data_IF_797850642503
#
_entry.id   IF_797850642503
#
_cell.length_a   1.000
_cell.length_b   1.000
_cell.length_c   1.000
_cell.angle_alpha   90.00
_cell.angle_beta   90.00
_cell.angle_gamma   90.00
#
_symmetry.space_group_name_H-M   'P 1'
#
loop_
_entity.id
_entity.type
_entity.pdbx_description
1 polymer ?
#
# COMPACT_ATOMS: atom_id res chain seq x y z
N UNK A 1 -8.73 -2.39 12.73
CA UNK A 1 -7.37 -1.86 14.06
C UNK A 1 -7.95 -0.71 14.45
N UNK A 2 -7.40 0.30 15.51
CA UNK A 2 -7.46 1.02 16.01
C UNK A 2 -6.80 2.31 15.68
N UNK A 3 -6.77 3.72 15.20
CA UNK A 3 -5.83 4.26 14.80
C UNK A 3 -4.47 4.47 15.24
N UNK A 4 -3.54 4.41 14.58
CA UNK A 4 -2.08 4.11 15.15
C UNK A 4 -0.91 3.52 13.73
N UNK A 5 0.27 3.31 14.32
CA UNK A 5 1.23 2.61 13.25
C UNK A 5 1.61 1.26 13.63
N UNK A 6 1.37 0.49 13.19
CA UNK A 6 1.70 -1.07 13.64
C UNK A 6 2.90 -1.08 12.96
N UNK A 7 4.10 -1.42 13.94
CA UNK A 7 5.13 -2.09 13.17
C UNK A 7 5.35 -3.59 13.00
N UNK A 8 5.57 -4.10 12.13
CA UNK A 8 6.05 -5.57 11.75
C UNK A 8 6.82 -5.71 11.19
N UNK A 9 7.86 -6.84 12.40
CA UNK A 9 8.76 -7.53 11.79
C UNK A 9 9.31 -8.57 11.20
N UNK A 10 7.58 -9.01 10.32
CA UNK A 10 7.65 -10.50 10.10
C UNK A 10 6.69 -10.25 8.59
N UNK A 11 6.88 -10.75 7.42
CA UNK A 11 5.92 -10.93 6.29
C UNK A 11 4.75 -11.09 6.77
N UNK A 12 4.26 -10.03 5.91
CA UNK A 12 2.39 -9.66 6.31
C UNK A 12 1.58 -10.61 5.19
N UNK A 13 1.22 -12.09 5.43
CA UNK A 13 0.16 -13.00 4.14
C UNK A 13 -1.22 -12.86 4.76
N UNK A 14 -2.00 -12.53 3.99
CA UNK A 14 -3.37 -12.55 4.45
C UNK A 14 -3.71 -13.08 3.06
N UNK A 15 -4.13 -14.48 3.57
CA UNK A 15 -5.00 -15.55 2.20
C UNK A 15 -6.66 -16.04 2.52
N UNK A 16 -6.84 -15.68 3.52
CA UNK A 16 -8.21 -16.03 3.92
C UNK A 16 -9.33 -15.09 3.45
N UNK A 17 -10.40 -16.27 2.88
CA UNK A 17 -11.43 -15.58 1.63
C UNK A 17 -12.30 -14.77 3.06
N UNK A 18 -12.68 -15.06 4.21
CA UNK A 18 -12.96 -14.85 5.32
C UNK A 18 -12.60 -14.03 6.35
N UNK A 19 -11.28 -13.68 5.48
CA UNK A 19 -10.99 -12.50 6.77
C UNK A 19 -11.17 -10.69 6.56
N UNK A 20 -11.30 -10.53 7.68
CA UNK A 20 -12.03 -8.80 7.43
C UNK A 20 -10.92 -8.27 8.36
N UNK A 21 -9.82 -7.41 7.60
CA UNK A 21 -9.66 -6.09 8.04
C UNK A 21 -10.08 -4.75 8.20
N UNK A 22 -10.33 -4.12 8.81
CA UNK A 22 -10.51 -2.84 8.63
C UNK A 22 -9.76 -1.60 9.78
N UNK A 23 -9.57 -0.82 9.13
CA UNK A 23 -9.03 0.51 10.10
C UNK A 23 -9.12 1.82 9.69
N UNK A 24 -9.04 2.63 10.28
CA UNK A 24 -8.71 4.10 10.12
C UNK A 24 -8.04 4.73 10.44
N UNK A 25 -6.85 5.75 9.90
CA UNK A 25 -5.97 6.53 10.47
C UNK A 25 -4.88 5.41 10.82
N UNK A 26 -4.87 4.23 9.89
CA UNK A 26 -3.33 3.50 9.90
C UNK A 26 -2.40 3.34 9.35
N UNK A 27 -1.17 3.18 9.63
CA UNK A 27 -0.01 3.25 9.36
C UNK A 27 0.49 1.77 9.39
N UNK A 28 0.56 0.61 8.57
CA UNK A 28 1.26 -0.67 8.91
C UNK A 28 3.02 -0.77 7.97
N UNK A 29 4.19 0.00 9.12
CA UNK A 29 5.28 -0.08 9.02
C UNK A 29 6.01 -1.63 9.07
N UNK A 30 6.67 -2.28 7.79
CA UNK A 30 6.43 -3.08 7.34
C UNK A 30 8.56 -3.13 7.35
N UNK A 31 9.12 -3.54 8.33
CA UNK A 31 10.66 -3.53 8.57
C UNK A 31 11.61 -4.73 8.03
N UNK A 32 12.52 -4.50 8.14
CA UNK A 32 14.01 -5.53 7.83
C UNK A 32 13.69 -6.75 6.86
N UNK A 33 13.56 -6.24 5.52
CA UNK A 33 13.75 -6.96 3.81
C UNK A 33 12.43 -7.59 4.21
N UNK A 34 11.22 -7.62 5.20
CA UNK A 34 10.14 -8.28 4.67
C UNK A 34 9.10 -7.40 3.79
N UNK A 35 8.17 -8.28 3.69
CA UNK A 35 7.37 -7.72 2.64
C UNK A 35 5.39 -8.07 2.52
N UNK A 36 4.92 -7.63 2.00
CA UNK A 36 3.22 -8.00 2.46
C UNK A 36 2.81 -8.77 0.97
N UNK A 37 2.20 -9.50 1.42
CA UNK A 37 1.09 -10.53 0.45
C UNK A 37 -0.41 -10.57 0.73
N UNK A 38 -1.22 -10.20 0.14
CA UNK A 38 -2.62 -9.81 0.52
C UNK A 38 -3.06 -10.63 -0.87
N UNK A 39 -3.85 -11.61 -0.48
CA UNK A 39 -4.41 -12.92 -1.75
C UNK A 39 -5.81 -13.48 -1.49
N UNK A 40 -6.79 -12.25 -0.24
CA UNK A 40 -7.80 -12.57 0.02
C UNK A 40 -8.53 -11.86 1.14
N UNK A 41 -9.99 -11.73 1.28
CA UNK A 41 -10.54 -11.64 2.21
C UNK A 41 -11.13 -9.73 1.86
N UNK A 42 -11.48 -9.70 2.59
CA UNK A 42 -12.51 -7.87 2.59
C UNK A 42 -11.35 -6.89 3.68
N UNK A 43 -10.70 -6.22 2.78
CA UNK A 43 -9.41 -5.15 3.29
C UNK A 43 -10.22 -3.49 3.53
N UNK A 44 -10.25 -2.91 4.32
CA UNK A 44 -11.02 -1.60 4.41
C UNK A 44 -9.70 -0.82 5.10
N UNK A 45 -8.70 0.20 4.26
CA UNK A 45 -7.65 0.79 5.14
C UNK A 45 -7.61 1.90 4.51
N UNK A 46 -7.33 2.85 5.65
CA UNK A 46 -7.32 4.13 5.71
C UNK A 46 -6.00 4.83 6.13
N UNK A 47 -5.21 5.65 5.75
CA UNK A 47 -3.87 6.15 5.84
C UNK A 47 -4.27 7.45 6.51
N UNK A 48 -3.89 7.49 7.51
CA UNK A 48 -3.99 9.40 8.80
C UNK A 48 -3.65 10.40 8.18
N UNK A 49 -4.41 11.10 8.22
CA UNK A 49 -4.54 12.63 7.65
C UNK A 49 -3.31 13.36 8.32
N UNK A 50 -3.15 13.21 9.36
CA UNK A 50 -2.41 14.29 10.34
C UNK A 50 -0.83 13.01 10.37
N UNK A 51 -0.15 14.14 11.05
CA UNK A 51 1.14 13.48 11.90
C UNK A 51 1.95 12.95 11.17
N UNK A 52 3.39 12.73 11.63
CA UNK A 52 4.40 12.24 10.76
C UNK A 52 4.49 10.72 9.48
N UNK A 53 3.14 10.18 9.40
CA UNK A 53 2.46 9.37 8.80
C UNK A 53 1.37 9.73 7.91
N UNK A 54 1.05 11.02 7.80
CA UNK A 54 0.36 11.37 6.99
C UNK A 54 0.63 11.14 5.55
N UNK A 55 -0.63 10.47 5.42
CA UNK A 55 -1.04 10.05 3.95
C UNK A 55 -0.32 8.75 3.72
N UNK A 56 0.35 8.24 4.50
CA UNK A 56 1.04 6.78 4.21
C UNK A 56 0.17 5.69 5.08
N UNK A 57 -0.19 4.92 3.93
CA UNK A 57 -0.96 3.76 4.50
C UNK A 57 0.07 1.64 4.74
N UNK A 58 0.82 2.14 4.14
CA UNK A 58 2.15 0.98 3.63
C UNK A 58 2.95 1.31 3.59
N UNK A 59 3.92 1.25 4.20
CA UNK A 59 5.50 1.74 4.08
C UNK A 59 6.05 -0.46 4.69
N UNK A 60 7.07 -0.17 3.48
CA UNK A 60 7.82 -1.23 2.76
C UNK A 60 9.80 -0.27 3.17
N UNK A 61 10.07 -0.95 4.66
CA UNK A 61 11.37 -0.40 5.04
C UNK A 61 11.99 -1.40 5.10
N UNK A 62 13.19 -1.74 3.55
CA UNK A 62 14.00 -2.68 3.02
C UNK A 62 15.04 -2.03 2.17
N UNK A 63 16.52 -2.70 2.60
CA UNK A 63 17.18 -2.53 1.96
C UNK A 63 17.80 -3.60 0.94
N UNK A 64 16.49 -3.87 0.49
CA UNK A 64 16.79 -5.21 -0.67
C UNK A 64 17.94 -5.23 -1.40
N UNK A 65 19.26 -5.65 -1.31
CA UNK A 65 20.28 -6.09 -2.15
C UNK A 65 19.98 -7.45 -2.95
N UNK A 66 19.49 -7.23 -4.11
CA UNK A 66 19.35 -8.49 -4.78
C UNK A 66 18.08 -8.79 -5.59
N UNK A 67 17.55 -9.58 -5.78
CA UNK A 67 15.59 -9.56 -6.29
C UNK A 67 14.45 -8.97 -5.84
N UNK A 68 14.24 -8.08 -5.98
CA UNK A 68 13.09 -7.64 -5.43
C UNK A 68 11.91 -8.29 -4.69
N UNK A 69 11.22 -8.54 -3.52
CA UNK A 69 10.51 -9.40 -3.39
C UNK A 69 9.13 -9.07 -4.06
N UNK A 70 8.05 -9.68 -4.28
CA UNK A 70 6.68 -9.70 -4.89
C UNK A 70 5.63 -9.10 -3.53
N UNK A 71 5.50 -8.02 -3.47
CA UNK A 71 4.33 -7.37 -2.55
C UNK A 71 3.36 -6.98 -3.30
N UNK A 72 2.01 -8.40 -3.03
CA UNK A 72 1.00 -8.76 -3.72
C UNK A 72 -0.39 -8.16 -3.07
N UNK A 73 -0.92 -7.38 -3.23
CA UNK A 73 -2.45 -7.34 -3.22
C UNK A 73 -3.46 -7.39 -3.92
N UNK A 74 -4.36 -8.18 -3.55
CA UNK A 74 -5.75 -8.19 -4.64
C UNK A 74 -6.78 -7.05 -4.12
N UNK A 75 -7.31 -6.42 -5.67
CA UNK A 75 -8.38 -5.60 -5.55
C UNK A 75 -9.13 -5.97 -6.14
N UNK A 76 -10.02 -6.40 -5.64
CA UNK A 76 -11.44 -6.66 -5.63
C UNK A 76 -12.31 -5.73 -5.15
N UNK A 77 -13.53 -5.32 -5.53
CA UNK A 77 -14.75 -3.98 -5.81
C UNK A 77 -15.09 -3.84 -4.73
N UNK A 78 -14.84 -4.94 -2.93
CA UNK A 78 -15.49 -4.98 -1.78
C UNK A 78 -13.77 -4.31 -1.27
N UNK A 79 -12.41 -4.42 -1.85
CA UNK A 79 -11.44 -3.92 -0.91
C UNK A 79 -11.13 -2.47 -1.39
N UNK A 80 -11.13 -1.60 -0.26
CA UNK A 80 -10.68 -0.23 -0.09
C UNK A 80 -8.76 -0.06 0.76
N UNK A 81 -7.94 0.82 -0.54
CA UNK A 81 -7.00 1.27 0.15
C UNK A 81 -6.79 2.90 0.00
N UNK A 82 -6.53 3.45 0.87
CA UNK A 82 -6.79 4.68 0.88
C UNK A 82 -5.29 5.15 1.15
N UNK A 83 -4.42 6.05 0.47
CA UNK A 83 -3.27 6.84 0.89
C UNK A 83 -2.22 6.00 -0.19
N UNK A 84 -0.96 6.66 0.52
CA UNK A 84 0.14 6.12 -0.05
C UNK A 84 1.01 4.66 0.33
N UNK A 85 0.78 3.78 -0.64
CA UNK A 85 1.87 1.95 -0.51
C UNK A 85 3.19 2.65 -1.11
N UNK A 86 3.69 2.75 0.07
CA UNK A 86 5.55 2.86 -0.22
C UNK A 86 6.42 1.61 0.13
N UNK A 87 6.77 1.32 -1.57
CA UNK A 87 7.15 -0.39 -0.97
C UNK A 87 8.52 0.11 -2.72
N UNK A 88 9.21 0.78 -2.35
CA UNK A 88 10.35 1.34 -3.41
C UNK A 88 11.06 0.05 -3.59
N UNK A 89 11.28 -1.17 -2.73
CA UNK A 89 12.01 -2.01 -3.22
C UNK A 89 11.20 -3.12 -3.46
N UNK A 90 10.15 -3.43 -3.64
CA UNK A 90 8.82 -4.55 -3.94
C UNK A 90 8.61 -4.28 -5.52
N UNK A 91 8.55 -5.63 -6.04
CA UNK A 91 8.00 -5.72 -7.15
C UNK A 91 5.98 -6.05 -6.59
N UNK A 92 5.84 -4.31 -6.94
CA UNK A 92 3.84 -4.09 -6.36
C UNK A 92 3.31 -5.57 -7.70
N UNK A 93 2.30 -6.00 -6.95
CA UNK A 93 1.68 -6.52 -8.07
C UNK A 93 0.62 -6.56 -7.29
N UNK A 94 -1.01 -5.92 -8.47
CA UNK A 94 -1.75 -5.52 -8.01
C UNK A 94 -3.16 -6.51 -8.66
N UNK A 95 -3.79 -7.40 -8.59
CA UNK A 95 -4.30 -8.29 -8.77
C UNK A 95 -5.79 -8.13 -8.99
N UNK A 96 -6.32 -7.60 -9.99
CA UNK A 96 -7.71 -7.12 -10.19
C UNK A 96 -8.48 -8.13 -10.45
N UNK A 97 -10.09 -8.44 -9.81
CA UNK A 97 -11.08 -9.89 -10.76
C UNK A 97 -11.90 -9.12 -11.22
N UNK A 98 -13.20 -9.66 -11.69
CA UNK A 98 -13.73 -9.10 -12.98
C UNK A 98 -15.29 -8.18 -12.50
N UNK A 99 -14.64 -7.69 -11.22
CA UNK A 99 -16.05 -7.09 -10.56
C UNK A 99 -15.29 -5.01 -10.57
N UNK A 100 -13.67 -5.17 -10.97
CA UNK A 100 -13.14 -3.84 -10.17
C UNK A 100 -12.47 -3.98 -9.47
N UNK A 101 -11.27 -2.95 -9.12
CA UNK A 101 -10.72 -2.86 -8.41
C UNK A 101 -11.39 -0.93 -7.31
N UNK A 102 -11.35 -0.88 -6.70
CA UNK A 102 -11.17 0.46 -5.95
C UNK A 102 -9.93 0.62 -5.17
N UNK A 103 -8.87 1.57 -5.83
CA UNK A 103 -8.08 1.87 -4.84
C UNK A 103 -7.75 3.68 -5.66
N UNK A 104 -8.19 4.22 -3.77
CA UNK A 104 -8.15 5.37 -3.64
C UNK A 104 -6.21 5.79 -3.08
N UNK A 105 -5.73 5.23 -3.70
CA UNK A 105 -3.91 5.02 -3.34
C UNK A 105 -2.88 5.68 -4.47
N UNK A 106 -1.51 5.98 -4.05
CA UNK A 106 -0.85 6.34 -4.91
C UNK A 106 -0.04 4.95 -4.38
N UNK A 107 0.73 4.59 -5.85
CA UNK A 107 1.47 3.19 -5.12
C UNK A 107 3.23 3.34 -6.23
N UNK A 108 4.14 3.63 -5.12
CA UNK A 108 5.32 3.54 -5.06
C UNK A 108 6.01 2.61 -4.90
N UNK A 109 6.16 1.25 -5.66
CA UNK A 109 7.08 0.41 -6.01
C UNK A 109 8.47 0.55 -6.93
N UNK A 110 9.32 -0.74 -7.06
CA UNK A 110 10.50 -1.09 -7.86
C UNK A 110 9.78 -1.30 -9.06
N UNK A 111 8.85 -2.19 -9.67
CA UNK A 111 7.91 -2.26 -10.18
C UNK A 111 6.62 -2.02 -9.78
N UNK A 112 5.60 -2.25 -10.78
CA UNK A 112 4.48 -1.71 -10.72
C UNK A 112 3.54 -2.86 -11.13
N UNK A 113 2.82 -3.53 -11.31
CA UNK A 113 2.27 -4.38 -12.91
C UNK A 113 0.88 -4.74 -11.81
N UNK A 114 0.03 -4.18 -13.19
CA UNK A 114 -1.71 -4.64 -12.93
C UNK A 114 -1.66 -5.57 -13.70
N UNK A 115 -2.73 -6.71 -12.93
CA UNK A 115 -3.01 -7.75 -13.64
C UNK A 115 -4.16 -8.16 -13.50
N UNK A 116 -5.26 -8.88 -14.25
CA UNK A 116 -6.46 -9.30 -14.00
C UNK A 116 -7.30 -8.67 -15.13
N UNK A 117 -8.17 -9.31 -15.98
CA UNK A 117 -9.26 -8.48 -16.72
C UNK A 117 -9.84 -7.28 -16.32
N UNK A 118 -9.86 -7.13 -15.14
CA UNK A 118 -10.68 -6.16 -14.33
C UNK A 118 -10.28 -4.40 -14.52
N UNK A 119 -11.12 -3.56 -14.92
CA UNK A 119 -11.05 -1.82 -14.42
C UNK A 119 -10.48 -1.50 -13.67
N UNK A 120 -9.43 -1.31 -13.09
CA UNK A 120 -8.97 -0.64 -11.86
C UNK A 120 -9.26 1.01 -12.22
N UNK A 121 -10.22 1.42 -11.33
CA UNK A 121 -10.35 2.62 -11.27
C UNK A 121 -9.71 3.26 -9.87
N UNK A 122 -8.81 3.76 -10.50
CA UNK A 122 -7.66 4.23 -9.42
C UNK A 122 -7.92 6.67 -9.25
N UNK A 123 -8.83 6.56 -7.93
CA UNK A 123 -9.33 7.67 -7.66
C UNK A 123 -8.06 8.42 -7.07
N UNK A 124 -7.58 9.83 -7.43
CA UNK A 124 -6.37 10.40 -6.45
C UNK A 124 -6.85 11.55 -6.16
N UNK A 125 -7.19 11.58 -4.78
CA UNK A 125 -7.16 12.56 -4.23
C UNK A 125 -5.82 13.02 -3.63
N UNK A 126 -5.53 14.54 -4.55
CA UNK A 126 -4.12 15.44 -4.25
C UNK A 126 -3.89 15.48 -2.66
N UNK A 127 -4.76 15.45 -2.31
CA UNK A 127 -4.63 15.89 -0.42
C UNK A 127 -4.57 15.01 0.36
N UNK A 128 -4.87 13.37 0.16
CA UNK A 128 -4.53 12.09 0.59
C UNK A 128 -3.07 11.85 0.33
N UNK A 129 -2.25 12.36 -0.64
CA UNK A 129 -1.28 11.64 -0.95
C UNK A 129 0.10 12.39 -0.35
N UNK A 130 1.01 11.62 -0.38
CA UNK A 130 2.40 12.37 -0.04
C UNK A 130 2.94 13.13 -0.76
N UNK A 131 2.99 15.04 -0.52
CA UNK A 131 3.75 15.68 -1.34
C UNK A 131 5.54 15.72 -0.54
N UNK A 132 5.97 15.84 -1.55
CA UNK A 132 7.77 15.61 -0.91
C UNK A 132 8.08 17.40 -1.19
N UNK A 133 8.40 18.31 -0.70
CA UNK A 133 8.45 19.95 -0.58
C UNK A 133 9.79 19.61 -1.53
N UNK A 134 9.42 20.27 -2.58
CA UNK A 134 10.43 20.52 -3.70
C UNK A 134 11.45 21.09 -3.24
N UNK A 135 12.32 20.42 -2.64
CA UNK A 135 14.15 21.18 -2.17
C UNK A 135 14.45 21.84 -3.47
N UNK A 136 14.38 23.42 -3.77
CA UNK A 136 14.70 23.97 -4.34
C UNK A 136 16.36 24.65 -3.83
N UNK A 137 17.29 23.57 -4.11
CA UNK A 137 18.53 23.46 -4.08
C UNK A 137 19.06 24.92 -4.91
N UNK A 138 19.16 26.21 -4.73
CA UNK A 138 20.48 27.27 -5.08
C UNK A 138 21.47 26.69 -5.30
N UNK A 139 22.13 26.22 -6.62
CA UNK A 139 23.95 25.88 -6.16
C UNK A 139 24.17 27.04 -6.28
N UNK A 140 25.19 27.21 -5.55
CA UNK A 140 26.06 28.65 -5.50
C UNK A 140 27.68 27.92 -6.78
#
# INVERSE_FOLDING_TARGET
MMPGVYCVDDVIKLRSRNLILRGQDVTIYIRANNYFQVEGGTINLDAPDTGPYAGYLVIVDSDFTGTPPNCSMDGNSINTYEGTIFAPYCDVIVNGDSTGANLDAQIIGYTVTLNGGATMNINYDIDRVVHEPRRVGLMK
#
